data_IF_662201611056
#
_entry.id   IF_662201611056
#
_cell.length_a   1.000
_cell.length_b   1.000
_cell.length_c   1.000
_cell.angle_alpha   90.00
_cell.angle_beta   90.00
_cell.angle_gamma   90.00
#
_symmetry.space_group_name_H-M   'P 1'
#
loop_
_entity.id
_entity.type
_entity.pdbx_description
1 polymer ?
#
# COMPACT_ATOMS: atom_id res chain seq x y z
N UNK A 1 -27.62 -2.90 0.92
CA UNK A 1 -27.43 -3.43 -1.03
C UNK A 1 -26.39 -2.45 -0.68
N UNK A 2 -25.58 -2.64 -1.30
CA UNK A 2 -24.50 -1.51 -1.95
C UNK A 2 -24.70 -1.38 -2.85
N UNK A 3 -24.65 0.27 -3.18
CA UNK A 3 -25.67 0.93 -4.70
C UNK A 3 -24.68 0.52 -5.56
N UNK A 4 -23.05 0.46 -5.56
CA UNK A 4 -22.29 0.05 -6.64
C UNK A 4 -21.56 -1.55 -6.51
N UNK A 5 -21.41 -2.29 -5.74
CA UNK A 5 -21.05 -3.67 -6.51
C UNK A 5 -22.05 -4.94 -5.32
N UNK A 6 -23.33 -5.39 -6.24
CA UNK A 6 -23.41 -6.63 -5.84
C UNK A 6 -22.60 -7.87 -5.67
N UNK A 7 -22.63 -7.96 -4.09
CA UNK A 7 -22.24 -9.37 -4.21
C UNK A 7 -23.08 -11.04 -4.34
N UNK A 8 -22.23 -11.60 -5.34
CA UNK A 8 -22.81 -12.39 -6.04
C UNK A 8 -22.76 -13.86 -4.59
N UNK A 9 -24.36 -13.54 -4.55
CA UNK A 9 -24.61 -15.06 -2.97
C UNK A 9 -23.38 -16.23 -3.65
N UNK A 10 -22.53 -16.68 -2.26
CA UNK A 10 -21.26 -17.50 -2.56
C UNK A 10 -22.54 -18.95 -2.57
N UNK A 11 -21.73 -19.45 -3.81
CA UNK A 11 -22.06 -20.53 -4.45
C UNK A 11 -21.21 -21.53 -3.42
N UNK A 12 -21.96 -22.89 -2.48
CA UNK A 12 -21.42 -23.61 -1.83
C UNK A 12 -21.18 -24.81 -2.40
N UNK A 13 -20.03 -24.68 -3.06
CA UNK A 13 -19.51 -25.60 -4.29
C UNK A 13 -17.98 -25.95 -3.74
N UNK A 14 -17.18 -27.12 -4.32
CA UNK A 14 -16.10 -27.50 -4.32
C UNK A 14 -15.10 -26.41 -5.13
N UNK A 15 -14.28 -25.88 -4.06
CA UNK A 15 -13.68 -24.95 -4.14
C UNK A 15 -12.47 -25.27 -5.37
N UNK A 16 -12.24 -24.18 -6.41
CA UNK A 16 -10.99 -24.45 -6.69
C UNK A 16 -9.87 -24.34 -6.27
N UNK A 17 -8.99 -24.82 -6.50
CA UNK A 17 -7.10 -24.52 -5.80
C UNK A 17 -6.46 -24.07 -6.95
N UNK A 18 -5.58 -23.44 -6.27
CA UNK A 18 -4.23 -22.61 -6.97
C UNK A 18 -4.93 -21.50 -8.15
N UNK A 19 -4.32 -21.51 -9.27
CA UNK A 19 -3.87 -20.84 -10.28
C UNK A 19 -5.80 -20.76 -10.37
N UNK A 20 -6.52 -21.94 -10.84
CA UNK A 20 -8.18 -21.55 -11.36
C UNK A 20 -8.55 -20.97 -9.96
N UNK A 21 -8.58 -20.33 -8.57
CA UNK A 21 -8.88 -19.97 -7.85
C UNK A 21 -8.37 -18.56 -8.01
N UNK A 22 -7.37 -18.29 -8.44
CA UNK A 22 -6.73 -16.68 -8.25
C UNK A 22 -8.00 -16.23 -9.31
N UNK A 23 -8.01 -16.90 -10.91
CA UNK A 23 -8.63 -16.33 -11.88
C UNK A 23 -9.75 -16.00 -11.67
N UNK A 24 -10.64 -16.85 -10.79
CA UNK A 24 -12.74 -16.79 -10.36
C UNK A 24 -12.09 -15.64 -9.51
N UNK A 25 -11.60 -15.43 -8.47
CA UNK A 25 -11.40 -14.36 -7.62
C UNK A 25 -11.21 -12.87 -8.52
N UNK A 26 -10.27 -13.13 -9.57
CA UNK A 26 -9.74 -11.93 -10.30
C UNK A 26 -11.24 -11.69 -11.15
N UNK A 27 -11.68 -12.33 -11.93
CA UNK A 27 -12.79 -12.02 -12.47
C UNK A 27 -14.23 -11.44 -11.83
N UNK A 28 -14.61 -12.07 -10.47
CA UNK A 28 -15.55 -11.54 -9.73
C UNK A 28 -14.86 -10.40 -9.14
N UNK A 29 -13.86 -9.81 -8.50
CA UNK A 29 -13.68 -8.97 -7.29
C UNK A 29 -12.87 -8.18 -8.08
N UNK A 30 -12.47 -7.99 -8.85
CA UNK A 30 -11.07 -7.19 -9.61
C UNK A 30 -11.47 -5.82 -9.86
N UNK A 31 -13.00 -5.54 -9.85
CA UNK A 31 -13.00 -3.98 -9.33
C UNK A 31 -13.20 -3.35 -8.02
N UNK A 32 -13.73 -4.43 -7.22
CA UNK A 32 -13.69 -3.93 -5.47
C UNK A 32 -11.85 -4.44 -5.24
N UNK A 33 -10.86 -4.75 -5.72
CA UNK A 33 -9.56 -4.63 -5.89
C UNK A 33 -8.97 -2.78 -6.54
N UNK A 34 -9.20 -2.69 -7.60
CA UNK A 34 -8.78 -1.75 -8.15
C UNK A 34 -9.38 -0.27 -7.12
N UNK A 35 -10.92 -0.46 -6.67
CA UNK A 35 -11.08 0.46 -5.82
C UNK A 35 -10.37 0.62 -4.29
N UNK A 36 -10.22 -0.25 -3.74
CA UNK A 36 -9.13 -0.75 -2.78
C UNK A 36 -7.72 -0.25 -2.88
N UNK A 37 -7.37 -0.21 -4.17
CA UNK A 37 -6.21 0.13 -4.57
C UNK A 37 -5.99 1.95 -4.50
N UNK A 38 -6.83 1.84 -5.67
CA UNK A 38 -7.32 3.71 -5.60
C UNK A 38 -6.95 4.06 -4.15
N UNK A 39 -8.42 3.72 -3.06
CA UNK A 39 -8.33 4.34 -1.58
C UNK A 39 -7.23 4.36 -1.16
N UNK A 40 -6.44 3.20 -1.63
CA UNK A 40 -5.17 3.50 -0.39
C UNK A 40 -3.86 4.14 -1.42
N UNK A 41 -3.80 4.36 -2.80
CA UNK A 41 -3.25 5.67 -3.35
C UNK A 41 -3.50 6.81 -2.99
N UNK A 42 -4.74 6.93 -3.12
CA UNK A 42 -5.14 8.64 -2.49
C UNK A 42 -5.06 8.94 -0.99
N UNK A 43 -4.66 7.59 -0.02
CA UNK A 43 -4.47 7.81 1.36
C UNK A 43 -2.46 8.10 1.41
N UNK A 44 -1.92 7.54 0.03
CA UNK A 44 -0.58 7.95 -0.07
C UNK A 44 -0.19 9.03 -0.76
N UNK A 45 -0.96 10.13 -1.42
CA UNK A 45 -0.47 11.17 -1.69
C UNK A 45 -0.25 12.52 -0.77
N UNK A 46 -0.49 12.47 0.39
CA UNK A 46 0.08 13.49 1.11
C UNK A 46 1.26 13.21 1.51
N UNK A 47 2.24 11.63 1.96
CA UNK A 47 3.05 11.12 1.80
C UNK A 47 4.10 11.26 0.97
N UNK A 48 3.82 10.76 -0.41
CA UNK A 48 4.44 11.18 -1.87
C UNK A 48 4.49 12.35 -2.10
N UNK A 49 3.84 13.61 -1.74
CA UNK A 49 4.17 15.08 -2.16
C UNK A 49 4.86 15.32 -1.10
N UNK A 50 4.81 15.03 0.24
CA UNK A 50 5.69 15.45 1.58
C UNK A 50 6.95 14.89 1.24
N UNK A 51 7.57 13.92 0.61
CA UNK A 51 8.39 13.24 -0.10
C UNK A 51 9.18 13.73 -0.62
N UNK A 52 8.37 13.76 -1.96
CA UNK A 52 8.87 14.79 -2.95
C UNK A 52 9.26 16.57 -3.06
N UNK A 53 8.84 17.18 -2.10
CA UNK A 53 9.13 18.95 -0.98
C UNK A 53 10.68 18.20 -0.64
N UNK A 54 10.53 16.97 0.39
CA UNK A 54 11.76 17.06 0.50
C UNK A 54 13.11 16.61 -0.29
N UNK A 55 12.65 16.21 -0.81
CA UNK A 55 13.98 15.86 -2.13
C UNK A 55 14.01 16.79 -2.97
N UNK A 56 13.41 17.97 -3.22
CA UNK A 56 13.33 18.86 -3.84
C UNK A 56 14.24 20.00 -3.09
N UNK A 57 13.91 20.16 -1.97
CA UNK A 57 14.67 20.81 -1.01
C UNK A 57 16.10 20.14 -0.09
N UNK A 58 16.67 19.06 -0.66
CA UNK A 58 18.04 18.79 -0.39
C UNK A 58 17.72 18.38 1.28
N UNK A 59 16.03 18.19 2.14
CA UNK A 59 16.37 18.49 3.48
C UNK A 59 16.12 16.92 4.11
N UNK A 60 17.10 16.73 5.06
CA UNK A 60 16.75 15.56 5.52
C UNK A 60 15.57 15.93 7.00
N UNK A 61 15.81 16.78 7.38
CA UNK A 61 15.13 17.37 8.62
C UNK A 61 13.41 17.49 8.09
N UNK A 62 13.00 17.79 6.80
CA UNK A 62 11.78 17.64 6.19
C UNK A 62 11.63 16.47 6.00
N UNK A 63 12.09 15.75 5.48
CA UNK A 63 12.11 13.90 5.20
C UNK A 63 11.75 13.16 6.40
N UNK A 64 12.34 13.57 8.00
CA UNK A 64 11.56 12.47 8.62
C UNK A 64 10.69 12.89 9.54
N UNK A 65 10.25 13.85 9.40
CA UNK A 65 8.65 14.37 10.08
C UNK A 65 7.73 13.86 8.92
N UNK A 66 8.12 14.02 8.00
CA UNK A 66 6.91 14.07 6.85
C UNK A 66 7.10 12.34 6.53
N UNK A 67 7.89 11.27 6.53
CA UNK A 67 8.11 10.02 7.24
C UNK A 67 7.08 9.15 7.83
N UNK A 68 7.37 10.05 9.02
CA UNK A 68 6.76 9.84 10.13
C UNK A 68 5.07 9.87 10.31
N UNK A 69 4.58 11.18 9.87
CA UNK A 69 3.17 11.49 9.55
C UNK A 69 2.78 10.39 8.27
N UNK A 70 3.66 10.49 6.99
CA UNK A 70 3.18 9.36 6.28
C UNK A 70 2.71 8.13 7.08
N UNK A 71 3.34 7.64 7.76
CA UNK A 71 3.21 6.12 8.28
C UNK A 71 2.03 6.10 8.84
N UNK A 72 1.89 7.29 9.47
CA UNK A 72 0.74 6.61 10.41
C UNK A 72 -0.50 6.87 9.49
N UNK A 73 -0.24 7.22 8.61
CA UNK A 73 -2.20 7.36 7.02
C UNK A 73 -1.51 6.28 6.54
N UNK A 74 -0.18 5.74 5.44
CA UNK A 74 0.16 4.74 5.26
C UNK A 74 -0.15 3.27 5.68
N UNK A 75 -0.09 2.98 6.80
CA UNK A 75 0.46 1.68 7.56
C UNK A 75 -0.77 1.52 7.91
N UNK A 76 -2.16 1.98 8.21
CA UNK A 76 -3.65 1.63 8.11
C UNK A 76 -4.23 1.14 6.98
N UNK A 77 -3.55 2.10 5.97
CA UNK A 77 -4.39 2.10 4.53
C UNK A 77 -4.19 0.69 3.96
N UNK A 78 -2.66 0.09 3.83
CA UNK A 78 -2.03 -0.77 3.58
C UNK A 78 -3.01 -1.98 4.69
N UNK A 79 -2.46 -2.39 5.74
CA UNK A 79 -3.42 -2.95 6.30
C UNK A 79 -4.82 -2.92 6.26
N UNK A 80 -5.38 -1.89 6.16
CA UNK A 80 -7.40 -2.09 5.01
C UNK A 80 -7.58 -2.68 3.85
N UNK A 81 -6.33 -2.51 3.22
CA UNK A 81 -5.83 -3.17 1.94
C UNK A 81 -5.89 -4.62 1.94
N UNK A 82 -4.96 -5.20 2.99
CA UNK A 82 -4.52 -6.54 2.81
C UNK A 82 -5.58 -7.52 3.58
N UNK A 83 -6.31 -6.71 4.54
CA UNK A 83 -7.56 -7.48 4.80
C UNK A 83 -8.55 -7.56 3.96
N UNK A 84 -8.91 -6.37 3.31
CA UNK A 84 -10.07 -6.36 2.55
C UNK A 84 -10.07 -7.45 1.20
N UNK A 85 -8.91 -7.81 0.46
CA UNK A 85 -7.83 -9.04 -0.11
C UNK A 85 -8.20 -10.46 0.52
N UNK A 86 -7.45 -10.44 2.01
CA UNK A 86 -7.53 -11.68 2.24
C UNK A 86 -9.45 -12.15 2.64
N UNK A 87 -10.02 -10.99 2.97
CA UNK A 87 -11.38 -11.40 3.29
C UNK A 87 -12.32 -12.18 2.14
N UNK A 88 -11.77 -11.23 1.13
CA UNK A 88 -12.40 -11.65 -0.17
C UNK A 88 -11.95 -12.92 -1.00
N UNK A 89 -11.09 -12.74 -0.41
CA UNK A 89 -10.19 -14.68 -0.65
C UNK A 89 -11.04 -15.37 0.23
N UNK A 90 -11.17 -15.53 1.14
CA UNK A 90 -11.84 -16.25 2.11
C UNK A 90 -13.41 -16.09 1.77
N UNK A 91 -14.00 -15.51 0.70
CA UNK A 91 -15.30 -15.30 0.48
C UNK A 91 -16.30 -14.87 1.82
N UNK A 92 -15.59 -13.61 2.08
CA UNK A 92 -16.31 -13.42 3.30
C UNK A 92 -17.74 -12.87 2.92
N UNK A 93 -18.96 -12.36 3.47
CA UNK A 93 -20.12 -12.15 3.40
C UNK A 93 -20.20 -10.61 3.30
N UNK A 94 -19.43 -9.80 3.31
CA UNK A 94 -19.33 -8.22 3.41
C UNK A 94 -18.63 -7.48 1.97
N UNK A 95 -19.60 -6.72 1.62
CA UNK A 95 -18.35 -5.76 1.12
C UNK A 95 -17.50 -5.70 0.99
N UNK A 96 -16.38 -5.12 -0.22
CA UNK A 96 -15.16 -4.73 -0.09
C UNK A 96 -14.89 -3.41 0.76
N UNK A 97 -15.72 -2.29 1.09
CA UNK A 97 -15.27 -1.25 1.72
C UNK A 97 -15.80 -0.98 3.35
N UNK A 98 -16.89 -2.40 3.48
CA UNK A 98 -17.21 -2.28 4.87
C UNK A 98 -15.51 -3.51 5.70
N UNK A 99 -15.33 -4.35 4.68
CA UNK A 99 -14.14 -5.25 4.81
C UNK A 99 -12.62 -3.88 5.18
N UNK A 100 -12.72 -2.96 4.18
CA UNK A 100 -11.36 -2.45 4.20
C UNK A 100 -11.05 -1.32 5.54
N UNK A 101 -12.75 -0.87 5.80
CA UNK A 101 -12.92 0.14 6.98
C UNK A 101 -12.43 -0.67 8.11
N UNK A 102 -12.77 -2.07 8.52
CA UNK A 102 -12.99 -2.54 9.31
C UNK A 102 -11.81 -3.36 9.62
N UNK A 103 -10.88 -3.18 8.78
CA UNK A 103 -9.38 -3.86 8.60
C UNK A 103 -8.04 -2.99 9.07
N UNK A 104 -8.65 -1.63 8.94
CA UNK A 104 -8.27 -0.61 8.72
C UNK A 104 -8.05 -0.42 10.66
N UNK A 105 -9.38 -0.20 10.75
CA UNK A 105 -9.74 -0.02 12.17
C UNK A 105 -9.12 -1.06 12.88
N UNK A 106 -9.37 -2.26 12.83
CA UNK A 106 -9.19 -3.29 13.72
C UNK A 106 -7.54 -3.06 13.99
N UNK A 107 -6.52 -2.84 12.70
CA UNK A 107 -5.16 -3.31 12.85
C UNK A 107 -4.79 -1.83 12.96
N UNK A 108 -5.36 -0.56 13.48
CA UNK A 108 -4.75 0.81 13.37
C UNK A 108 -3.74 0.61 14.59
N UNK A 109 -3.64 0.21 15.38
CA UNK A 109 -2.53 0.43 16.36
C UNK A 109 -1.29 -0.51 16.10
N UNK A 110 -1.65 -2.01 15.51
CA UNK A 110 -0.33 -2.87 14.95
C UNK A 110 0.26 -2.32 13.74
N UNK A 111 -0.66 -1.35 12.52
CA UNK A 111 0.26 -0.89 11.48
C UNK A 111 0.67 0.05 12.14
N UNK A 112 0.75 0.85 12.64
CA UNK A 112 1.34 1.88 12.98
C UNK A 112 3.01 2.28 12.40
N UNK A 113 3.69 1.10 13.38
CA UNK A 113 5.10 1.21 13.99
C UNK A 113 5.59 0.46 12.40
N UNK A 114 4.81 -0.76 11.83
CA UNK A 114 5.41 -1.15 10.17
C UNK A 114 5.14 -0.01 9.30
N UNK A 115 4.11 0.76 9.63
CA UNK A 115 4.03 1.81 8.23
C UNK A 115 5.12 3.19 8.47
N UNK A 116 5.53 3.36 9.70
CA UNK A 116 6.25 4.68 10.42
C UNK A 116 7.85 3.62 9.53
N UNK A 117 8.07 2.25 9.95
CA UNK A 117 9.15 1.84 9.57
C UNK A 117 9.41 2.25 8.15
N UNK A 118 8.51 1.52 7.02
CA UNK A 118 8.27 1.43 6.01
C UNK A 118 8.72 2.61 5.24
N UNK A 119 7.98 3.92 5.16
CA UNK A 119 7.95 5.22 5.20
C UNK A 119 9.23 5.44 5.14
N UNK A 120 9.97 5.04 6.62
CA UNK A 120 11.31 6.04 6.78
C UNK A 120 11.99 5.02 5.94
N UNK A 121 12.31 4.01 5.77
CA UNK A 121 13.63 3.10 4.90
C UNK A 121 12.77 3.63 3.83
N UNK A 122 11.64 3.99 2.68
CA UNK A 122 11.70 3.96 1.34
C UNK A 122 12.10 5.52 0.70
N UNK A 123 11.48 6.31 2.04
CA UNK A 123 12.02 7.72 2.14
C UNK A 123 13.46 8.10 1.94
N UNK A 124 14.21 7.34 2.88
CA UNK A 124 15.66 7.48 3.05
C UNK A 124 16.33 6.85 2.06
N UNK A 125 15.66 5.37 1.39
CA UNK A 125 16.53 5.43 0.23
C UNK A 125 16.40 6.38 -0.80
N UNK A 126 15.18 7.07 -1.02
CA UNK A 126 14.82 7.79 -1.98
C UNK A 126 16.01 9.18 -1.95
N UNK A 127 16.32 9.48 -0.46
CA UNK A 127 16.50 10.67 -0.70
C UNK A 127 18.29 10.15 -1.01
N UNK A 128 18.46 8.93 -0.74
CA UNK A 128 20.17 8.45 -0.68
C UNK A 128 20.35 8.18 -2.47
N UNK A 129 19.61 7.95 -2.98
CA UNK A 129 19.37 7.90 -4.37
C UNK A 129 19.42 8.81 -5.07
N UNK A 130 18.88 9.77 -4.93
CA UNK A 130 18.43 11.05 -5.42
C UNK A 130 20.29 12.14 -5.02
N UNK A 131 20.58 12.03 -4.06
CA UNK A 131 21.97 12.20 -3.66
C UNK A 131 22.76 11.38 -4.81
N UNK A 132 22.80 10.47 -4.69
CA UNK A 132 23.78 9.83 -5.57
C UNK A 132 23.44 9.96 -6.86
N UNK A 133 22.49 10.47 -7.59
CA UNK A 133 22.12 10.93 -8.71
C UNK A 133 22.85 11.98 -9.21
N UNK A 134 22.77 13.04 -8.31
CA UNK A 134 23.59 14.46 -8.26
C UNK A 134 25.25 14.79 -8.45
N UNK A 135 25.26 13.50 -7.63
CA UNK A 135 26.22 13.62 -7.77
C UNK A 135 27.23 12.83 -9.43
N UNK A 136 28.27 13.58 -9.80
CA UNK A 136 28.15 13.54 -11.12
C UNK A 136 29.13 12.46 -11.39
N UNK A 137 30.27 11.88 -9.94
CA UNK A 137 31.20 11.04 -9.74
C UNK A 137 31.08 9.56 -9.95
N UNK A 138 29.14 8.98 -9.53
CA UNK A 138 29.48 7.87 -9.42
C UNK A 138 29.49 7.00 -10.81
N UNK A 139 30.56 5.87 -11.33
CA UNK A 139 30.03 5.29 -12.10
C UNK A 139 28.77 4.58 -12.31
N UNK A 140 28.26 4.23 -13.52
CA UNK A 140 26.43 4.09 -13.33
C UNK A 140 26.17 2.72 -12.69
N UNK A 141 27.54 1.64 -12.62
CA UNK A 141 27.17 0.45 -11.88
C UNK A 141 27.24 0.32 -10.69
N UNK A 142 27.79 1.66 -9.98
CA UNK A 142 27.70 1.98 -8.39
C UNK A 142 26.34 2.28 -7.86
N UNK A 143 25.64 3.29 -8.79
CA UNK A 143 24.35 3.55 -8.54
C UNK A 143 23.08 2.09 -8.49
N UNK A 144 23.83 1.26 -9.35
CA UNK A 144 22.56 0.53 -9.50
C UNK A 144 22.46 -0.50 -7.96
N UNK A 145 23.46 -0.93 -7.58
CA UNK A 145 24.05 -1.52 -6.73
C UNK A 145 23.40 -1.02 -4.95
N UNK A 146 23.51 0.46 -4.77
CA UNK A 146 22.77 1.09 -3.75
C UNK A 146 21.29 0.89 -4.16
N UNK A 147 20.21 0.13 -4.99
CA UNK A 147 19.29 0.18 -5.04
C UNK A 147 18.46 -1.43 -4.54
N UNK A 148 19.56 -2.09 -4.81
CA UNK A 148 19.34 -3.57 -4.04
C UNK A 148 19.67 -4.37 -2.90
N UNK A 149 20.52 -3.53 -1.80
CA UNK A 149 20.76 -3.55 -0.73
C UNK A 149 19.79 -2.86 0.34
#
# INVERSE_FOLDING_TARGET
MGLFFPSDPIVHGQRAKGLPRYQELLERDWKSFLFADFVTLGLCIPYGLGVGYALLSSSLLVLLPVCILGGLLVGPAISGMMDALFRSYRDAPRGWWENYCKGMKQNWKSSLLPGIVFCLALGIELFFGMVLFSAEQLPGIGTLAVFFV
#
